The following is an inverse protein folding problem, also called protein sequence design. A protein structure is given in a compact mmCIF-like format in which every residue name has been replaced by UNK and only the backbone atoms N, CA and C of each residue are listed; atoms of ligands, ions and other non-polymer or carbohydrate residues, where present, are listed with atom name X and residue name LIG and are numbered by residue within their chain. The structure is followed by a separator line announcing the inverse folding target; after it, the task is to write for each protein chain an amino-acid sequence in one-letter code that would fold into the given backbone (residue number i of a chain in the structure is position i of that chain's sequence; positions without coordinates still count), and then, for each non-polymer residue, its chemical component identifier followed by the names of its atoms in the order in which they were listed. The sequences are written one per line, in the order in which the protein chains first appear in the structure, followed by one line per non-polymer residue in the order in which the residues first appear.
data_IF_405885090848
#
_entry.id   IF_405885090848
#
_cell.length_a   1.000
_cell.length_b   1.000
_cell.length_c   1.000
_cell.angle_alpha   90.00
_cell.angle_beta   90.00
_cell.angle_gamma   90.00
#
_symmetry.space_group_name_H-M   'P 1'
#
loop_
_entity.id
_entity.type
_entity.pdbx_description
1 polymer ?
#
# COMPACT_ATOMS: atom_id res chain seq x y z
N UNK A 1 -0.48 -15.67 5.61
CA UNK A 1 0.72 -15.09 4.47
C UNK A 1 0.92 -13.93 4.09
N UNK A 2 1.90 -13.01 3.33
CA UNK A 2 1.61 -12.03 3.00
C UNK A 2 3.24 -11.91 2.02
N UNK A 3 3.52 -11.35 0.58
CA UNK A 3 3.90 -11.10 -0.18
C UNK A 3 4.35 -9.64 -1.12
N UNK A 4 5.05 -9.25 -1.02
CA UNK A 4 5.35 -7.38 -1.10
C UNK A 4 5.73 -7.50 -2.77
N UNK A 5 5.68 -6.78 -4.21
CA UNK A 5 5.83 -6.87 -5.22
C UNK A 5 6.16 -5.53 -5.72
N UNK A 6 7.65 -5.68 -5.89
CA UNK A 6 7.47 -3.63 -6.32
C UNK A 6 7.89 -3.46 -7.53
N UNK A 7 7.16 -2.83 -8.50
CA UNK A 7 7.43 -2.21 -9.87
C UNK A 7 7.59 -0.95 -9.63
N UNK A 8 8.76 -0.21 -10.98
CA UNK A 8 8.57 0.87 -11.28
C UNK A 8 7.70 1.60 -11.61
N UNK A 9 7.92 3.07 -11.22
CA UNK A 9 7.20 3.78 -11.35
C UNK A 9 6.32 4.36 -12.69
N UNK A 10 7.26 4.18 -13.34
CA UNK A 10 6.57 3.77 -15.06
C UNK A 10 6.42 3.04 -15.32
N UNK A 11 4.61 2.92 -15.31
CA UNK A 11 4.32 1.30 -15.94
C UNK A 11 3.90 0.78 -14.45
N UNK A 12 4.01 1.07 -13.28
CA UNK A 12 3.05 0.60 -12.11
C UNK A 12 1.66 0.05 -12.49
N UNK A 13 0.89 0.73 -12.39
CA UNK A 13 -0.34 0.12 -13.03
C UNK A 13 -0.71 -0.72 -14.36
N UNK A 14 0.00 -0.80 -15.24
CA UNK A 14 -0.21 -1.97 -16.32
C UNK A 14 1.14 -2.91 -15.66
N UNK A 15 2.13 -2.88 -14.78
CA UNK A 15 2.63 -3.87 -14.29
C UNK A 15 1.15 -4.76 -13.29
N UNK A 16 0.78 -3.82 -12.57
CA UNK A 16 -0.23 -4.44 -11.63
C UNK A 16 -1.09 -5.35 -12.57
N UNK A 17 -1.80 -5.15 -13.65
CA UNK A 17 -3.23 -5.82 -14.30
C UNK A 17 -2.23 -6.78 -15.23
N UNK A 18 -1.17 -6.92 -15.41
CA UNK A 18 -0.06 -8.01 -16.19
C UNK A 18 0.06 -9.08 -15.09
N UNK A 19 0.48 -8.61 -13.78
CA UNK A 19 0.83 -9.53 -12.86
C UNK A 19 -0.55 -10.32 -11.67
N UNK A 20 -1.68 -9.10 -11.82
CA UNK A 20 -3.16 -9.83 -11.62
C UNK A 20 -3.67 -10.74 -12.47
N UNK A 21 -3.42 -10.47 -14.22
CA UNK A 21 -3.62 -11.37 -15.29
C UNK A 21 -3.00 -12.56 -15.08
N UNK A 22 -1.74 -12.61 -15.00
CA UNK A 22 -1.12 -14.28 -14.64
C UNK A 22 -1.36 -15.04 -13.47
N UNK A 23 -1.54 -14.30 -12.35
CA UNK A 23 -1.91 -15.21 -11.21
C UNK A 23 -3.65 -15.17 -11.33
N UNK A 24 -4.31 -14.72 -11.91
CA UNK A 24 -5.63 -15.45 -12.92
C UNK A 24 -5.94 -16.73 -13.63
N UNK A 25 -5.03 -16.38 -14.40
CA UNK A 25 -4.57 -17.57 -15.31
C UNK A 25 -4.03 -19.04 -14.85
N UNK A 26 -3.06 -18.61 -13.43
CA UNK A 26 -2.84 -19.97 -12.66
C UNK A 26 -3.70 -20.46 -11.80
N UNK A 27 -5.14 -19.73 -11.90
CA UNK A 27 -5.80 -20.17 -11.11
C UNK A 27 -6.20 -19.91 -9.52
N UNK A 28 -5.23 -18.29 -9.21
CA UNK A 28 -5.21 -17.68 -8.28
C UNK A 28 -6.86 -16.82 -8.27
N UNK A 29 -7.37 -16.50 -7.49
CA UNK A 29 -8.51 -15.41 -7.43
C UNK A 29 -8.11 -13.95 -6.34
N UNK A 30 -8.48 -12.97 -6.68
CA UNK A 30 -8.65 -11.69 -6.33
C UNK A 30 -10.15 -11.57 -5.71
N UNK A 31 -10.11 -11.69 -4.42
CA UNK A 31 -10.93 -11.57 -3.73
C UNK A 31 -11.10 -9.87 -3.22
N UNK A 32 -9.53 -9.46 -2.83
CA UNK A 32 -10.38 -7.73 -2.83
C UNK A 32 -8.89 -7.43 -3.16
N UNK A 33 -9.29 -6.08 -4.10
CA UNK A 33 -8.28 -4.70 -4.22
C UNK A 33 -8.47 -3.26 -3.40
N UNK A 34 -7.57 -2.99 -2.58
CA UNK A 34 -7.53 -2.11 -2.31
C UNK A 34 -5.99 -0.71 -2.31
N UNK A 35 -6.78 -0.10 -3.38
CA UNK A 35 -5.79 1.56 -3.69
C UNK A 35 -5.73 2.47 -3.17
N UNK A 36 -4.74 2.78 -2.70
CA UNK A 36 -4.14 3.65 -1.65
C UNK A 36 -3.65 5.36 -2.27
N UNK A 37 -2.91 4.37 -3.51
CA UNK A 37 -2.27 6.15 -4.19
C UNK A 37 -3.39 6.83 -4.18
N UNK A 38 -3.45 7.73 -3.59
CA UNK A 38 -4.45 8.57 -3.31
C UNK A 38 -3.57 10.30 -2.24
N UNK A 39 -3.85 11.76 -2.79
CA UNK A 39 -3.46 12.56 -2.37
C UNK A 39 -4.08 12.30 -0.35
N UNK A 40 -3.02 13.56 0.26
CA UNK A 40 -2.95 13.09 1.93
C UNK A 40 -3.61 11.54 2.29
N UNK A 41 -2.90 10.65 2.19
CA UNK A 41 -2.80 9.26 2.23
C UNK A 41 -1.80 8.85 3.06
N UNK A 42 -1.30 8.61 4.63
CA UNK A 42 -0.70 8.37 5.30
C UNK A 42 0.52 6.81 4.73
N UNK A 43 -0.31 6.09 4.09
CA UNK A 43 -0.13 4.93 2.88
C UNK A 43 0.01 5.02 1.69
N UNK A 44 0.84 4.89 0.80
CA UNK A 44 0.37 4.65 -0.72
C UNK A 44 0.86 3.26 -1.08
N UNK A 45 -0.05 2.51 -1.30
CA UNK A 45 0.68 1.50 -2.00
C UNK A 45 -1.39 0.02 -2.58
N UNK A 46 -0.99 -0.97 -3.29
CA UNK A 46 -1.82 -1.35 -3.54
C UNK A 46 -1.72 -3.14 -2.65
N UNK A 47 -2.83 -2.84 -1.84
CA UNK A 47 -3.07 -4.07 -1.29
C UNK A 47 -4.48 -5.36 -1.77
N UNK A 48 -3.87 -6.03 -1.69
CA UNK A 48 -4.69 -7.33 -2.31
C UNK A 48 -4.94 -8.21 -1.26
N UNK A 49 -6.25 -8.93 -1.53
CA UNK A 49 -6.38 -10.56 -0.99
C UNK A 49 -6.17 -11.39 -2.00
N UNK A 50 -5.42 -12.57 -1.86
CA UNK A 50 -5.74 -13.77 -3.22
C UNK A 50 -5.92 -14.68 -2.47
N UNK A 51 -6.92 -15.74 -3.22
CA UNK A 51 -7.02 -17.12 -2.82
C UNK A 51 -6.35 -17.55 -3.65
N UNK A 52 -5.89 -19.30 -2.97
CA UNK A 52 -5.53 -19.99 -4.11
C UNK A 52 -6.27 -21.09 -4.84
N UNK A 53 -5.91 -22.05 -5.27
CA UNK A 53 -6.83 -23.01 -5.64
C UNK A 53 -7.09 -24.24 -4.43
N UNK A 54 -6.39 -24.13 -3.59
CA UNK A 54 -6.91 -25.04 -2.46
C UNK A 54 -7.17 -23.84 -1.40
N UNK A 55 -8.12 -22.98 -1.60
CA UNK A 55 -8.93 -22.05 -0.62
C UNK A 55 -8.05 -21.01 -0.31
N UNK A 56 -6.72 -21.31 -0.16
CA UNK A 56 -5.72 -20.71 1.11
C UNK A 56 -5.97 -19.15 0.48
N UNK A 57 -5.87 -17.97 1.70
CA UNK A 57 -6.07 -16.48 1.35
C UNK A 57 -4.72 -16.27 2.24
N UNK A 58 -4.27 -15.45 1.08
CA UNK A 58 -2.99 -14.64 1.43
C UNK A 58 -3.06 -13.14 0.98
N UNK A 59 -2.33 -12.39 1.37
CA UNK A 59 -1.89 -11.09 1.41
C UNK A 59 -1.04 -11.04 0.26
N UNK A 60 -1.21 -9.75 -0.80
CA UNK A 60 -0.10 -9.78 -1.65
C UNK A 60 -0.31 -8.12 -2.18
N UNK A 61 0.86 -7.35 -1.51
CA UNK A 61 0.93 -6.11 -1.48
C UNK A 61 1.87 -5.29 -2.82
N UNK A 62 1.51 -4.28 -3.64
CA UNK A 62 2.31 -3.63 -4.59
C UNK A 62 2.64 -2.70 -4.20
N UNK A 63 4.01 -2.24 -4.35
CA UNK A 63 4.86 -0.63 -4.50
C UNK A 63 5.53 -0.24 -4.90
N UNK A 64 5.82 1.10 -5.60
CA UNK A 64 6.65 1.66 -6.52
C UNK A 64 8.27 1.10 -5.27
N UNK A 65 9.20 1.57 -5.67
CA UNK A 65 10.37 1.52 -4.93
C UNK A 65 10.25 2.69 -4.08
N UNK A 66 9.90 3.96 -4.45
CA UNK A 66 9.89 5.00 -3.23
C UNK A 66 9.00 4.82 -2.07
N UNK A 67 7.67 4.26 -2.53
CA UNK A 67 6.93 4.00 -1.81
C UNK A 67 6.92 2.84 -0.74
N UNK A 68 7.47 1.99 -1.29
CA UNK A 68 8.48 0.92 0.07
C UNK A 68 9.46 0.93 0.53
N UNK A 69 10.26 2.07 0.35
CA UNK A 69 11.43 2.49 1.01
C UNK A 69 10.68 3.54 2.08
N UNK A 70 9.86 4.53 1.41
CA UNK A 70 8.86 5.32 2.59
C UNK A 70 8.50 4.69 3.69
N UNK A 71 7.65 3.63 3.46
CA UNK A 71 6.94 2.46 4.12
C UNK A 71 7.71 2.09 4.97
N UNK A 72 8.43 1.63 4.52
CA UNK A 72 9.68 0.57 5.95
C UNK A 72 10.78 1.37 6.56
N UNK A 73 10.94 2.28 6.15
CA UNK A 73 11.71 3.63 6.57
C UNK A 73 11.33 4.33 7.73
N UNK A 74 11.09 5.93 7.43
CA UNK A 74 10.72 7.30 8.27
C UNK A 74 9.43 7.00 8.54
N UNK A 75 8.85 6.49 7.96
CA UNK A 75 6.89 6.47 8.22
C UNK A 75 6.64 4.91 9.01
N UNK A 76 7.43 4.06 8.93
CA UNK A 76 7.28 2.88 9.90
C UNK A 76 7.31 3.43 11.17
N UNK A 77 9.01 4.50 10.90
CA UNK A 77 9.34 4.95 12.68
C UNK A 77 7.83 6.01 13.29
N UNK A 78 7.26 6.53 12.32
CA UNK A 78 6.52 7.29 12.68
C UNK A 78 5.02 6.44 13.59
N UNK A 79 4.89 5.61 12.44
CA UNK A 79 3.49 4.93 12.81
C UNK A 79 4.26 4.22 14.23
N UNK A 80 4.98 3.89 14.76
CA UNK A 80 5.15 2.32 16.00
C UNK A 80 4.79 3.48 17.03
N UNK A 81 5.54 5.07 16.97
CA UNK A 81 5.25 6.38 17.78
C UNK A 81 3.45 5.93 18.04
N UNK A 82 3.10 6.28 16.68
CA UNK A 82 2.10 7.16 17.06
C UNK A 82 0.99 5.62 17.78
N UNK A 83 1.00 4.55 17.27
CA UNK A 83 0.34 3.46 17.63
C UNK A 83 -0.01 3.06 19.47
N UNK A 84 1.11 3.79 20.01
CA UNK A 84 1.48 3.60 21.10
C UNK A 84 0.63 4.37 21.95
N UNK A 85 0.36 5.56 21.36
CA UNK A 85 -0.62 6.60 21.79
C UNK A 85 -1.99 6.58 21.40
N UNK A 86 -2.84 6.85 23.23
CA UNK A 86 -4.16 7.14 22.47
C UNK A 86 -4.55 8.33 21.99
N UNK A 87 -6.02 7.50 20.90
CA UNK A 87 -6.05 9.02 20.07
C UNK A 87 -7.15 9.99 20.47
N UNK A 88 -7.60 9.92 21.86
CA UNK A 88 -8.27 10.81 22.27
C UNK A 88 -8.05 11.50 23.32
N UNK A 89 -7.07 11.19 24.15
CA UNK A 89 -5.93 11.46 25.30
C UNK A 89 -5.06 12.35 24.50
N UNK A 90 -4.33 11.59 23.80
CA UNK A 90 -2.76 12.41 22.92
C UNK A 90 -2.98 12.80 21.86
N UNK A 91 -4.84 13.61 21.90
CA UNK A 91 -5.04 13.70 20.35
C UNK A 91 -4.06 14.56 19.25
N UNK A 92 -3.30 15.91 20.07
CA UNK A 92 -2.18 16.65 19.39
C UNK A 92 -1.61 16.02 19.26
N UNK A 93 -0.76 14.88 19.89
CA UNK A 93 0.28 14.34 19.16
C UNK A 93 0.37 13.28 18.23
N UNK A 94 -0.91 12.76 18.27
CA UNK A 94 -1.19 11.56 17.28
C UNK A 94 -1.95 12.29 16.15
N UNK A 95 -2.49 13.39 15.96
CA UNK A 95 -2.74 14.67 15.08
C UNK A 95 -1.18 15.11 14.34
N UNK A 96 0.04 15.42 15.14
CA UNK A 96 1.03 16.05 14.46
C UNK A 96 1.46 14.35 13.66
N UNK A 97 1.87 13.65 14.52
CA UNK A 97 2.03 12.29 13.83
C UNK A 97 1.63 11.61 12.90
N UNK A 98 0.28 12.28 12.45
CA UNK A 98 -0.40 11.56 11.34
C UNK A 98 -0.11 12.69 10.20
N UNK A 99 0.01 14.06 10.15
CA UNK A 99 0.66 14.87 9.55
C UNK A 99 1.72 14.87 8.60
N UNK A 100 2.55 14.67 9.86
CA UNK A 100 3.89 14.27 9.39
C UNK A 100 3.86 13.17 8.64
N UNK A 101 3.48 11.95 8.70
CA UNK A 101 3.51 10.65 8.08
C UNK A 101 2.55 11.54 6.64
N UNK A 102 1.66 12.05 6.50
CA UNK A 102 0.92 12.72 5.63
C UNK A 102 2.12 13.36 4.61
N UNK A 103 2.38 14.28 5.24
CA UNK A 103 3.67 15.01 4.53
C UNK A 103 4.90 14.14 3.82
N UNK A 104 5.28 12.82 4.55
CA UNK A 104 6.66 11.94 4.01
C UNK A 104 5.81 11.52 2.90
N UNK A 105 4.76 11.04 2.66
CA UNK A 105 3.83 10.31 2.02
C UNK A 105 3.62 10.90 0.86
N UNK A 106 3.04 12.45 0.46
CA UNK A 106 2.74 13.39 -0.43
C UNK A 106 4.22 12.99 -0.95
N UNK A 107 5.46 13.22 -0.57
CA UNK A 107 6.96 12.92 -1.54
C UNK A 107 6.89 11.78 -2.39
N UNK A 108 5.48 10.65 -2.42
CA UNK A 108 5.56 9.76 -3.28
C UNK A 108 4.66 9.66 -4.50
N UNK A 109 5.08 9.40 -5.33
CA UNK A 109 4.18 9.93 -6.46
C UNK A 109 3.10 9.22 -7.28
N UNK A 110 2.02 9.59 -7.77
CA UNK A 110 0.87 8.84 -7.63
C UNK A 110 0.88 8.47 -9.34
N UNK A 111 1.23 7.02 -9.34
CA UNK A 111 1.69 6.40 -10.81
C UNK A 111 0.69 6.76 -11.76
N UNK A 112 0.91 7.16 -12.71
CA UNK A 112 -0.35 7.48 -14.17
C UNK A 112 -1.02 5.90 -14.12
N UNK A 113 -2.03 6.51 -14.67
CA UNK A 113 -4.08 5.67 -14.92
C UNK A 113 -3.80 4.63 -13.29
N UNK A 114 -3.71 5.23 -11.84
CA UNK A 114 -3.67 4.70 -10.89
C UNK A 114 -5.25 4.25 -10.63
N UNK A 115 -5.49 5.28 -10.86
CA UNK A 115 -7.50 5.07 -10.62
C UNK A 115 -8.32 3.87 -10.86
N UNK A 116 -7.53 3.62 -12.09
CA UNK A 116 -8.22 2.16 -12.92
C UNK A 116 -8.14 0.62 -11.93
N UNK A 117 -7.42 0.96 -11.07
CA UNK A 117 -7.39 -0.08 -10.03
C UNK A 117 -8.18 0.42 -8.59
N UNK A 118 -9.44 -0.57 -8.22
CA UNK A 118 -10.58 -0.30 -7.92
C UNK A 118 -10.92 -1.81 -7.10
#
# INVERSE_FOLDING_TARGET
MRYTIVHNENGFTQSFFKSKKLLEEKGFEFIRVKNTFKENQVYKGINTLVRDKKGNVFELQYHTPKSIEIKEGALHKLYEKQRLLNPVKDKELYKKLTDEMVSLSDMIDIPKGIERIK
#
